data_IF_081613948323
#
_entry.id   IF_081613948323
#
_cell.length_a   1.000
_cell.length_b   1.000
_cell.length_c   1.000
_cell.angle_alpha   90.00
_cell.angle_beta   90.00
_cell.angle_gamma   90.00
#
_symmetry.space_group_name_H-M   'P 1'
#
loop_
_entity.id
_entity.type
_entity.pdbx_description
1 polymer ?
#
# COMPACT_ATOMS: atom_id res chain seq x y z
N UNK A 1 38.33 13.89 -15.76
CA UNK A 1 37.13 14.50 -16.14
C UNK A 1 36.28 14.66 -15.30
N UNK A 2 35.24 15.14 -14.97
CA UNK A 2 34.39 15.90 -13.94
C UNK A 2 32.81 15.33 -14.25
N UNK A 3 32.22 13.88 -13.97
CA UNK A 3 31.44 14.01 -14.33
C UNK A 3 29.75 14.26 -13.51
N UNK A 4 29.41 14.91 -13.77
CA UNK A 4 28.09 15.54 -12.32
C UNK A 4 27.44 13.93 -12.05
N UNK A 5 26.38 13.97 -10.95
CA UNK A 5 25.91 13.17 -10.71
C UNK A 5 24.77 12.22 -11.60
N UNK A 6 23.83 13.22 -11.99
CA UNK A 6 23.40 13.23 -13.31
C UNK A 6 23.98 12.62 -14.47
N UNK A 7 24.99 12.13 -14.71
CA UNK A 7 25.55 11.65 -16.08
C UNK A 7 25.80 9.95 -15.48
N UNK A 8 25.61 10.17 -14.17
CA UNK A 8 25.70 8.17 -13.86
C UNK A 8 24.45 7.75 -13.49
N UNK A 9 23.36 8.47 -13.23
CA UNK A 9 22.07 7.70 -13.91
C UNK A 9 21.33 7.46 -14.98
N UNK A 10 22.16 7.92 -16.05
CA UNK A 10 21.66 8.14 -17.30
C UNK A 10 22.49 6.65 -18.06
N UNK A 11 23.62 5.61 -17.21
CA UNK A 11 24.41 4.93 -17.96
C UNK A 11 24.19 3.69 -17.65
N UNK A 12 23.04 3.17 -16.55
CA UNK A 12 22.18 1.97 -15.94
C UNK A 12 21.10 1.55 -16.30
N UNK A 13 20.92 1.99 -17.38
CA UNK A 13 19.48 1.79 -18.77
C UNK A 13 19.75 0.86 -19.58
N UNK A 14 21.08 -0.21 -20.01
CA UNK A 14 20.97 -0.35 -21.64
C UNK A 14 21.42 -1.53 -20.93
N UNK A 15 20.91 -2.61 -20.70
CA UNK A 15 21.04 -4.31 -21.27
C UNK A 15 19.75 -5.11 -19.85
N UNK A 16 19.05 -5.66 -20.09
CA UNK A 16 19.06 -6.35 -21.92
C UNK A 16 17.50 -7.00 -21.88
N UNK A 17 17.27 -6.66 -23.22
CA UNK A 17 16.28 -7.12 -24.00
C UNK A 17 16.94 -8.69 -23.98
N UNK A 18 16.36 -9.88 -23.48
CA UNK A 18 16.08 -11.68 -23.90
C UNK A 18 14.67 -12.39 -23.97
N UNK A 19 14.34 -11.85 -24.83
CA UNK A 19 12.88 -12.75 -25.13
C UNK A 19 13.38 -14.04 -25.62
N UNK A 20 12.86 -15.03 -24.97
CA UNK A 20 12.49 -16.28 -25.50
C UNK A 20 11.61 -17.11 -24.49
N UNK A 21 10.29 -18.15 -24.64
CA UNK A 21 9.61 -18.31 -25.72
C UNK A 21 8.92 -19.41 -25.36
N UNK A 22 7.24 -18.95 -25.90
CA UNK A 22 6.44 -19.61 -25.94
C UNK A 22 6.68 -21.46 -25.49
N UNK A 23 5.64 -21.98 -24.40
CA UNK A 23 5.56 -23.54 -24.48
C UNK A 23 4.26 -23.66 -23.70
N UNK A 24 3.08 -23.67 -24.98
CA UNK A 24 1.83 -24.38 -24.68
C UNK A 24 1.94 -26.14 -24.25
N UNK A 25 1.46 -26.22 -22.91
CA UNK A 25 0.45 -27.26 -22.56
C UNK A 25 -0.28 -26.71 -21.68
N UNK A 26 -1.88 -26.90 -21.53
CA UNK A 26 -2.34 -28.40 -22.54
C UNK A 26 -2.61 -29.17 -21.50
N UNK A 27 -4.14 -29.24 -20.90
CA UNK A 27 -5.20 -30.09 -20.94
C UNK A 27 -4.78 -30.38 -19.71
N UNK A 28 -6.11 -30.77 -18.22
CA UNK A 28 -6.56 -30.92 -17.21
C UNK A 28 -8.06 -30.56 -16.37
N UNK A 29 -8.82 -31.05 -17.19
CA UNK A 29 -10.07 -30.97 -16.56
C UNK A 29 -10.41 -32.38 -15.68
N UNK A 30 -10.48 -31.71 -14.71
CA UNK A 30 -11.49 -32.95 -13.69
C UNK A 30 -12.96 -32.38 -12.81
N UNK A 31 -13.49 -33.19 -13.55
CA UNK A 31 -15.18 -33.24 -12.73
C UNK A 31 -15.15 -33.83 -11.76
N UNK A 32 -15.86 -33.40 -10.81
CA UNK A 32 -16.58 -34.92 -9.79
C UNK A 32 -15.98 -34.24 -7.90
N UNK A 33 -17.44 -34.21 -7.86
CA UNK A 33 -17.27 -34.33 -6.34
C UNK A 33 -19.16 -33.74 -5.63
N UNK A 34 -20.10 -34.83 -5.62
CA UNK A 34 -20.56 -34.30 -5.24
C UNK A 34 -21.46 -34.32 -3.92
N UNK A 35 -21.90 -33.23 -3.22
CA UNK A 35 -23.22 -33.38 -2.53
C UNK A 35 -22.93 -33.41 -0.90
N UNK A 36 -23.26 -32.10 -0.55
CA UNK A 36 -24.17 -32.18 0.75
C UNK A 36 -26.05 -31.28 0.90
N UNK A 37 -26.86 -31.58 0.94
CA UNK A 37 -27.50 -31.93 2.05
C UNK A 37 -28.25 -31.12 2.67
N UNK A 38 -29.28 -30.67 2.28
CA UNK A 38 -29.91 -29.19 3.01
C UNK A 38 -30.76 -29.81 4.58
N UNK A 39 -31.13 -28.35 4.49
CA UNK A 39 -32.54 -28.66 5.78
C UNK A 39 -32.39 -27.08 5.67
N UNK A 40 -33.45 -26.04 5.43
CA UNK A 40 -35.26 -26.28 5.91
C UNK A 40 -35.55 -25.10 7.17
N UNK A 41 -36.52 -24.25 6.50
CA UNK A 41 -37.02 -22.95 7.43
C UNK A 41 -37.04 -21.88 6.88
N UNK A 42 -38.49 -21.77 6.39
CA UNK A 42 -39.80 -21.40 7.06
C UNK A 42 -40.08 -19.90 7.55
N UNK A 43 -40.37 -19.16 6.61
CA UNK A 43 -41.27 -18.06 6.96
C UNK A 43 -41.21 -16.75 8.09
N UNK A 44 -41.80 -15.82 7.50
CA UNK A 44 -41.95 -14.73 8.24
C UNK A 44 -42.77 -13.40 7.35
N UNK A 45 -43.35 -12.91 7.13
CA UNK A 45 -44.24 -11.98 6.32
C UNK A 45 -43.97 -10.92 7.57
N UNK A 46 -44.22 -9.44 7.58
CA UNK A 46 -44.03 -8.15 8.19
C UNK A 46 -44.20 -7.10 7.41
N UNK A 47 -45.39 -6.48 7.33
CA UNK A 47 -45.34 -5.36 6.30
C UNK A 47 -45.04 -4.14 7.55
N UNK A 48 -45.01 -2.98 6.78
CA UNK A 48 -45.02 -1.66 6.91
C UNK A 48 -44.70 -0.30 7.63
N UNK A 49 -44.86 0.70 6.55
CA UNK A 49 -44.50 2.43 7.09
C UNK A 49 -43.30 2.97 5.92
N UNK A 50 -44.15 3.58 5.09
CA UNK A 50 -44.83 4.42 5.15
C UNK A 50 -44.05 6.38 4.89
N UNK A 51 -44.27 6.34 3.24
CA UNK A 51 -43.90 7.95 2.99
C UNK A 51 -42.46 8.75 2.85
N UNK A 52 -42.42 9.72 2.74
CA UNK A 52 -42.42 10.94 1.32
C UNK A 52 -41.55 11.14 0.42
N UNK A 53 -41.61 11.13 -0.60
CA UNK A 53 -42.32 12.43 -1.58
C UNK A 53 -41.52 13.23 -1.62
N UNK A 54 -41.13 13.77 -3.33
CA UNK A 54 -39.83 14.42 -3.65
C UNK A 54 -40.18 14.14 -5.54
N UNK A 55 -40.54 15.32 -5.78
CA UNK A 55 -41.27 15.26 -7.21
C UNK A 55 -39.72 15.57 -8.46
N UNK A 56 -40.40 15.06 -9.74
CA UNK A 56 -40.08 15.52 -10.89
C UNK A 56 -38.14 16.05 -11.33
N UNK A 57 -37.84 16.28 -12.66
CA UNK A 57 -38.57 15.96 -13.93
C UNK A 57 -37.17 15.57 -14.76
N UNK A 58 -37.31 14.78 -15.59
CA UNK A 58 -37.77 15.20 -16.98
C UNK A 58 -36.57 15.37 -17.62
N UNK A 59 -36.53 14.68 -18.69
CA UNK A 59 -34.87 15.43 -19.39
C UNK A 59 -34.34 14.12 -20.17
N UNK A 60 -34.94 14.06 -21.47
CA UNK A 60 -34.58 12.91 -22.70
C UNK A 60 -34.14 14.00 -23.61
N UNK A 61 -32.89 13.16 -24.54
CA UNK A 61 -32.23 13.97 -25.53
C UNK A 61 -30.50 13.63 -25.43
N UNK A 62 -29.95 12.66 -26.27
CA UNK A 62 -29.20 12.87 -27.64
C UNK A 62 -28.23 13.42 -27.67
N UNK A 63 -27.40 12.62 -27.56
CA UNK A 63 -26.82 12.49 -29.01
C UNK A 63 -25.20 12.11 -29.44
N UNK A 64 -24.70 10.97 -29.99
CA UNK A 64 -23.63 10.61 -29.66
C UNK A 64 -22.13 11.15 -30.60
N UNK A 65 -21.15 10.95 -30.47
CA UNK A 65 -19.64 11.38 -30.98
C UNK A 65 -18.91 12.07 -30.72
N UNK A 66 -17.64 11.67 -30.43
CA UNK A 66 -16.52 13.03 -30.32
C UNK A 66 -15.48 12.96 -29.28
N UNK A 67 -14.77 11.79 -29.44
CA UNK A 67 -13.57 11.78 -28.31
C UNK A 67 -12.81 13.31 -27.66
N UNK A 68 -12.46 13.28 -26.52
CA UNK A 68 -11.18 14.17 -26.13
C UNK A 68 -10.76 13.09 -24.74
N UNK A 69 -9.45 12.81 -25.21
CA UNK A 69 -8.70 12.49 -23.84
C UNK A 69 -8.64 13.43 -22.73
N UNK A 70 -9.63 13.85 -21.80
CA UNK A 70 -9.66 15.01 -21.16
C UNK A 70 -9.00 14.24 -19.97
N UNK A 71 -7.62 14.49 -19.85
CA UNK A 71 -6.65 14.07 -18.51
C UNK A 71 -6.99 13.43 -17.22
N UNK A 72 -6.56 12.55 -17.28
CA UNK A 72 -5.55 11.69 -16.05
C UNK A 72 -4.95 13.05 -15.20
N UNK A 73 -5.71 13.96 -14.57
CA UNK A 73 -5.09 14.66 -13.31
C UNK A 73 -4.58 13.36 -13.03
N UNK A 74 -3.23 13.06 -13.15
CA UNK A 74 -2.13 12.27 -12.57
C UNK A 74 -2.42 13.39 -11.13
N UNK A 75 -2.45 13.03 -10.19
CA UNK A 75 -1.70 13.81 -9.01
C UNK A 75 -0.59 13.98 -8.68
N UNK A 76 -0.17 15.27 -8.98
CA UNK A 76 0.96 15.94 -8.90
C UNK A 76 1.31 15.26 -7.51
N UNK A 77 2.09 13.83 -7.18
CA UNK A 77 2.16 13.28 -5.76
C UNK A 77 3.38 14.64 -5.60
N UNK A 78 2.79 15.31 -4.59
CA UNK A 78 3.69 16.66 -3.81
C UNK A 78 5.11 16.04 -3.32
N UNK A 79 6.09 16.06 -4.81
CA UNK A 79 7.61 15.89 -3.97
C UNK A 79 8.24 16.78 -3.12
N UNK A 80 7.35 17.15 -1.91
CA UNK A 80 7.85 17.29 -0.98
C UNK A 80 8.33 16.34 -0.34
N UNK A 81 10.14 16.35 -0.03
CA UNK A 81 10.17 14.98 0.77
C UNK A 81 9.75 14.92 2.56
N UNK A 82 8.69 14.14 2.82
CA UNK A 82 8.12 13.41 3.83
C UNK A 82 9.08 13.71 4.57
N UNK A 83 8.76 14.53 5.84
CA UNK A 83 9.67 14.84 7.02
C UNK A 83 9.04 13.95 7.99
N UNK A 84 9.41 12.66 7.92
CA UNK A 84 9.04 11.71 8.97
C UNK A 84 9.36 12.08 10.26
N UNK A 85 8.27 11.50 11.52
CA UNK A 85 8.63 11.57 12.96
C UNK A 85 8.17 10.20 13.30
N UNK A 86 8.94 10.14 13.88
CA UNK A 86 9.03 8.70 15.01
C UNK A 86 8.85 8.81 16.51
N UNK A 87 7.60 8.37 16.90
CA UNK A 87 7.14 8.19 18.64
C UNK A 87 7.17 6.40 19.05
N UNK A 88 8.34 6.51 20.29
CA UNK A 88 8.53 4.80 20.45
C UNK A 88 7.76 5.31 22.09
N UNK A 89 7.02 3.81 22.40
CA UNK A 89 6.23 3.86 23.57
C UNK A 89 7.38 3.27 24.33
N UNK A 90 7.90 3.86 26.16
CA UNK A 90 8.40 3.57 26.90
C UNK A 90 10.10 3.78 26.13
N UNK A 91 10.08 5.05 25.67
CA UNK A 91 11.22 5.16 24.89
C UNK A 91 12.29 5.81 26.14
N UNK A 92 13.03 5.13 26.38
CA UNK A 92 14.55 4.97 27.29
C UNK A 92 15.69 5.14 26.29
N UNK A 93 15.94 6.19 24.97
CA UNK A 93 17.02 6.38 23.84
C UNK A 93 17.22 6.09 23.52
N UNK A 94 16.21 4.97 22.43
CA UNK A 94 15.71 4.64 21.67
C UNK A 94 15.70 5.85 20.48
N UNK A 95 16.26 5.76 19.45
CA UNK A 95 15.85 6.38 18.11
C UNK A 95 15.66 5.85 16.49
N UNK A 96 14.73 6.18 15.97
CA UNK A 96 14.26 5.79 14.28
C UNK A 96 14.54 6.62 13.57
N UNK A 97 14.99 6.62 12.42
CA UNK A 97 14.99 7.64 11.27
C UNK A 97 15.06 6.96 10.00
N UNK A 98 13.44 7.59 9.61
CA UNK A 98 13.28 7.01 8.46
C UNK A 98 13.57 8.21 7.13
N UNK A 99 14.33 7.87 6.02
CA UNK A 99 14.58 8.83 5.39
C UNK A 99 13.49 8.50 4.18
N UNK A 100 13.27 9.93 3.61
CA UNK A 100 12.95 10.18 2.19
C UNK A 100 13.63 9.06 1.35
N UNK A 101 14.07 8.87 1.39
CA UNK A 101 15.10 7.71 -0.09
C UNK A 101 14.17 6.33 0.91
N UNK A 102 14.13 5.85 2.17
CA UNK A 102 13.61 4.68 2.19
C UNK A 102 11.91 4.62 1.69
N UNK A 103 11.58 5.76 2.00
CA UNK A 103 10.14 5.50 1.16
C UNK A 103 9.59 5.47 -0.22
N UNK A 104 10.75 6.22 -0.49
CA UNK A 104 10.92 6.46 -2.34
C UNK A 104 11.15 5.09 -2.92
N UNK A 105 11.72 4.52 -1.98
CA UNK A 105 12.47 3.10 -2.25
C UNK A 105 11.38 1.85 -2.03
N UNK A 106 10.60 2.16 -0.93
CA UNK A 106 9.36 1.06 -0.46
C UNK A 106 9.91 -0.28 -0.88
N UNK A 107 10.18 -0.44 -0.10
CA UNK A 107 11.07 -1.76 -0.11
C UNK A 107 11.00 -2.27 1.46
N UNK A 108 11.37 -3.43 1.55
CA UNK A 108 11.30 -3.97 3.25
C UNK A 108 12.76 -3.48 3.55
N UNK A 109 12.84 -2.91 4.89
CA UNK A 109 14.07 -2.67 5.92
C UNK A 109 14.02 -2.72 6.70
N UNK A 110 14.98 -3.78 7.68
CA UNK A 110 15.12 -3.75 9.00
C UNK A 110 15.83 -2.25 8.91
N UNK A 111 15.45 -1.74 10.83
CA UNK A 111 16.16 -0.60 11.30
C UNK A 111 16.50 -1.35 12.95
N UNK A 112 17.86 -0.84 13.18
CA UNK A 112 18.68 -0.78 13.96
C UNK A 112 17.61 0.04 15.37
N UNK A 113 17.33 0.30 16.02
CA UNK A 113 16.50 1.48 16.93
C UNK A 113 17.39 1.97 18.42
N UNK A 114 18.63 1.12 18.27
CA UNK A 114 19.29 1.50 19.77
C UNK A 114 19.47 2.74 20.20
N UNK A 115 20.11 3.56 19.23
CA UNK A 115 20.01 5.10 19.84
C UNK A 115 21.43 4.67 20.96
N UNK A 116 20.76 5.68 21.76
CA UNK A 116 21.72 5.88 23.03
C UNK A 116 21.18 5.08 24.40
N UNK A 117 20.39 4.12 24.13
CA UNK A 117 20.12 3.03 25.18
C UNK A 117 21.10 1.92 25.57
N UNK A 118 20.69 1.08 26.27
CA UNK A 118 21.63 0.45 26.94
C UNK A 118 21.75 -1.30 25.98
N UNK A 119 20.62 -1.69 25.37
CA UNK A 119 19.74 -2.09 24.97
C UNK A 119 19.78 -2.21 23.11
N UNK A 120 20.00 -3.02 22.25
CA UNK A 120 19.02 -3.25 21.01
C UNK A 120 17.92 -3.64 20.62
N UNK A 121 17.27 -2.80 20.03
CA UNK A 121 15.97 -3.36 19.26
C UNK A 121 15.92 -3.26 18.12
N UNK A 122 15.38 -4.02 16.80
CA UNK A 122 15.29 -3.47 15.62
C UNK A 122 14.10 -3.58 15.09
N UNK A 123 13.26 -3.10 14.46
CA UNK A 123 11.92 -2.71 13.71
C UNK A 123 11.73 -2.68 11.59
N UNK A 124 10.87 -3.88 11.38
CA UNK A 124 11.21 -3.86 10.27
C UNK A 124 10.09 -3.24 9.72
N UNK A 125 10.13 -2.17 8.86
CA UNK A 125 9.12 -1.37 8.20
C UNK A 125 8.97 -1.99 6.56
N UNK A 126 8.22 -2.54 6.38
CA UNK A 126 7.60 -3.51 4.91
C UNK A 126 6.99 -2.04 3.87
N UNK A 127 7.77 -2.91 2.34
CA UNK A 127 7.08 -2.08 1.05
C UNK A 127 5.84 -1.81 1.65
N UNK A 128 4.76 -2.39 2.29
CA UNK A 128 3.22 -1.72 2.29
C UNK A 128 3.38 -0.97 3.26
N UNK A 129 4.22 -0.78 4.32
CA UNK A 129 4.18 0.55 5.45
C UNK A 129 4.89 1.68 4.54
N UNK A 130 5.88 1.45 3.97
CA UNK A 130 6.57 2.69 2.86
C UNK A 130 5.65 2.99 2.31
N UNK A 131 4.49 2.44 1.61
CA UNK A 131 3.82 3.05 0.79
C UNK A 131 2.35 3.70 1.64
N UNK A 132 2.17 3.41 2.94
CA UNK A 132 1.30 4.33 3.53
C UNK A 132 1.90 5.29 4.31
N UNK A 133 3.16 5.40 4.22
CA UNK A 133 4.07 6.55 4.66
C UNK A 133 4.33 7.88 3.93
N UNK A 134 3.77 7.02 2.42
CA UNK A 134 4.04 7.67 1.16
C UNK A 134 2.97 8.79 0.89
N UNK A 135 2.01 7.94 1.54
CA UNK A 135 0.34 8.82 1.40
C UNK A 135 0.00 9.75 2.62
N UNK A 136 1.11 10.10 3.33
CA UNK A 136 0.94 10.81 4.51
C UNK A 136 -0.06 10.19 5.38
N UNK A 137 -0.09 9.28 5.95
CA UNK A 137 -0.57 8.45 6.89
C UNK A 137 0.90 7.77 8.16
N UNK A 138 -0.01 7.38 8.68
CA UNK A 138 0.54 6.71 9.98
C UNK A 138 1.03 5.58 9.91
N UNK A 139 1.64 4.69 10.38
CA UNK A 139 2.21 3.42 10.36
C UNK A 139 2.36 2.92 12.19
N UNK A 140 2.00 2.01 12.97
CA UNK A 140 2.59 1.26 14.34
C UNK A 140 3.07 0.09 14.12
N UNK A 141 4.21 -0.31 13.99
CA UNK A 141 4.90 -0.90 14.12
C UNK A 141 5.47 -1.51 15.84
N UNK A 142 5.76 -2.95 16.15
CA UNK A 142 6.13 -3.60 16.92
C UNK A 142 7.62 -4.05 16.68
N UNK A 143 8.52 -3.86 17.78
CA UNK A 143 10.29 -3.97 17.72
C UNK A 143 10.46 -5.40 17.86
N UNK A 144 11.62 -5.91 17.83
CA UNK A 144 12.09 -6.88 18.25
C UNK A 144 11.92 -7.13 19.79
N UNK A 145 11.56 -8.73 20.50
CA UNK A 145 11.44 -8.81 21.79
C UNK A 145 13.33 -8.64 22.09
N UNK A 146 13.75 -7.99 22.90
CA UNK A 146 15.19 -7.24 23.16
C UNK A 146 15.06 -7.45 24.90
N UNK A 147 16.25 -7.66 25.63
CA UNK A 147 15.81 -7.61 26.95
C UNK A 147 14.83 -7.53 27.78
N UNK A 148 13.74 -8.42 27.49
CA UNK A 148 12.34 -9.28 28.31
C UNK A 148 11.25 -8.11 27.81
N UNK A 149 11.90 -7.30 26.91
CA UNK A 149 10.78 -6.25 26.41
C UNK A 149 10.44 -6.05 24.43
N UNK A 150 9.47 -5.17 24.38
CA UNK A 150 9.49 -4.80 23.12
C UNK A 150 9.24 -3.08 23.31
N UNK A 151 9.24 -2.75 21.90
CA UNK A 151 8.14 -0.96 22.26
C UNK A 151 6.99 -1.10 20.62
N UNK A 152 6.25 -0.74 20.95
CA UNK A 152 5.34 -0.13 20.01
C UNK A 152 5.77 1.53 19.50
N UNK A 153 5.80 1.66 18.18
CA UNK A 153 6.88 2.45 17.30
C UNK A 153 5.99 3.01 16.36
N UNK A 154 5.28 4.56 16.14
CA UNK A 154 4.38 4.71 15.43
C UNK A 154 5.18 6.13 14.32
N UNK A 155 4.97 5.93 13.19
CA UNK A 155 5.80 6.27 12.07
C UNK A 155 4.53 7.12 11.60
N UNK A 156 4.87 8.75 11.44
CA UNK A 156 4.05 9.72 10.89
C UNK A 156 4.67 10.36 10.05
N UNK A 157 4.64 10.80 8.57
CA UNK A 157 4.86 11.42 7.46
C UNK A 157 3.72 11.98 7.18
#
# INVERSE_FOLDING_TARGET
MNMTRGQFLRMALIAGTATLGTSLVGCGSDDGGDGEGGSGGTGGSGNGGSGNGGSGNGGSGGQATGGSAGNNTAGTGGGGGASCDAAIVGNHGHELVVTQEDIDAGVDKTYDITGAALHSHSVTVTAADFATLAGGSSVTLTSTDAAAHNHSVTVTC
#
